data_IF_304764990319
#
_entry.id   IF_304764990319
#
_cell.length_a   1.000
_cell.length_b   1.000
_cell.length_c   1.000
_cell.angle_alpha   90.00
_cell.angle_beta   90.00
_cell.angle_gamma   90.00
#
_symmetry.space_group_name_H-M   'P 1'
#
loop_
_entity.id
_entity.type
_entity.pdbx_description
1 polymer ?
#
# COMPACT_ATOMS: atom_id res chain seq x y z
N UNK A 1 -4.33 -13.33 -8.83
CA UNK A 1 -5.14 -12.29 -8.22
C UNK A 1 -5.49 -11.01 -9.26
N UNK A 2 -6.15 -10.68 -10.05
CA UNK A 2 -6.33 -9.61 -11.28
C UNK A 2 -6.41 -7.96 -10.31
N UNK A 3 -5.35 -7.46 -9.71
CA UNK A 3 -5.17 -5.99 -9.13
C UNK A 3 -5.46 -4.95 -9.97
N UNK A 4 -6.20 -4.26 -9.99
CA UNK A 4 -6.44 -3.31 -10.30
C UNK A 4 -5.77 -2.06 -9.69
N UNK A 5 -4.92 -1.24 -10.01
CA UNK A 5 -3.74 -0.66 -9.40
C UNK A 5 -4.77 0.87 -8.43
N UNK A 6 -6.01 0.86 -8.96
CA UNK A 6 -7.17 2.05 -8.66
C UNK A 6 -7.35 1.44 -6.93
N UNK A 7 -8.15 0.01 -7.04
CA UNK A 7 -8.60 -0.27 -6.54
C UNK A 7 -8.22 -1.01 -4.82
N UNK A 8 -7.01 -0.98 -5.49
CA UNK A 8 -5.87 -1.41 -4.32
C UNK A 8 -5.55 -0.83 -3.39
N UNK A 9 -6.16 0.32 -2.92
CA UNK A 9 -5.52 0.77 -1.39
C UNK A 9 -7.15 0.93 -0.57
N UNK A 10 -7.98 -0.06 -1.56
CA UNK A 10 -9.36 -0.18 -0.50
C UNK A 10 -9.26 -1.85 0.14
N UNK A 11 -8.42 -3.07 -0.68
CA UNK A 11 -8.53 -4.16 -0.31
C UNK A 11 -7.22 -4.36 0.80
N UNK A 12 -7.21 -5.65 1.20
CA UNK A 12 -6.13 -5.99 2.22
C UNK A 12 -5.29 -5.95 1.57
N UNK A 13 -3.56 -5.44 1.98
CA UNK A 13 -3.07 -4.97 1.35
C UNK A 13 -1.44 -6.35 2.02
N UNK A 14 -2.02 -7.27 2.58
CA UNK A 14 -1.24 -8.05 2.98
C UNK A 14 -1.13 -9.29 1.93
N UNK A 15 0.58 -9.82 2.07
CA UNK A 15 1.26 -10.40 0.52
C UNK A 15 1.74 -9.59 -0.14
N UNK A 16 1.81 -8.48 -0.48
CA UNK A 16 2.62 -7.82 -1.07
C UNK A 16 3.54 -7.02 -0.48
N UNK A 17 4.70 -7.22 -1.33
CA UNK A 17 6.20 -6.82 -1.36
C UNK A 17 6.04 -4.84 -1.16
N UNK A 18 6.40 -4.32 -0.50
CA UNK A 18 6.45 -2.47 -0.01
C UNK A 18 7.83 -2.38 -0.21
N UNK A 19 7.57 -1.12 -0.54
CA UNK A 19 8.86 0.06 -0.06
C UNK A 19 8.33 1.45 0.86
N UNK A 20 9.12 2.02 1.29
CA UNK A 20 8.67 2.87 2.26
C UNK A 20 9.64 4.43 2.28
N UNK A 21 8.90 5.37 2.46
CA UNK A 21 9.98 6.10 2.07
C UNK A 21 9.09 7.20 3.82
N UNK A 22 9.71 7.58 4.54
CA UNK A 22 9.36 8.73 5.53
C UNK A 22 8.90 10.30 4.99
N UNK A 23 8.00 10.67 5.60
CA UNK A 23 7.53 12.12 4.86
C UNK A 23 8.56 13.26 5.43
N UNK A 24 8.93 12.57 6.62
CA UNK A 24 9.79 13.96 7.47
C UNK A 24 10.99 13.75 6.86
N UNK A 25 11.82 13.58 6.31
CA UNK A 25 12.85 13.51 5.94
C UNK A 25 13.25 14.31 4.57
N UNK A 26 14.28 15.67 4.37
CA UNK A 26 13.99 16.23 2.93
C UNK A 26 13.99 15.53 1.72
N UNK A 27 13.55 15.84 0.82
CA UNK A 27 13.03 15.34 -0.54
C UNK A 27 14.91 15.01 -0.94
N UNK A 28 15.93 15.57 -0.60
CA UNK A 28 17.06 15.08 -1.05
C UNK A 28 17.49 13.60 -0.95
N UNK A 29 16.73 12.95 -0.04
CA UNK A 29 16.79 11.51 0.63
C UNK A 29 15.84 11.08 -0.34
N UNK A 30 15.62 10.76 -1.75
CA UNK A 30 14.97 9.98 -2.53
C UNK A 30 13.98 9.14 -2.47
N UNK A 31 15.23 8.18 -1.97
CA UNK A 31 15.01 6.64 -1.96
C UNK A 31 13.85 5.94 -1.24
N UNK A 32 13.01 5.11 -1.63
CA UNK A 32 12.54 4.27 -0.88
C UNK A 32 12.98 2.92 -0.30
N UNK A 33 12.91 2.81 0.92
CA UNK A 33 13.65 1.43 1.34
C UNK A 33 13.18 0.64 1.21
N UNK A 34 13.71 -0.77 1.10
CA UNK A 34 12.58 -2.29 0.96
C UNK A 34 12.38 -2.36 2.15
N UNK A 35 11.35 -2.52 2.61
CA UNK A 35 10.60 -3.09 4.17
C UNK A 35 10.50 -4.30 3.61
N UNK A 36 10.15 -5.18 2.57
CA UNK A 36 9.82 -6.16 2.58
C UNK A 36 8.42 -6.87 2.39
N UNK A 37 7.79 -7.84 2.44
CA UNK A 37 6.10 -8.30 2.71
C UNK A 37 5.60 -7.67 3.74
N UNK A 38 4.15 -7.65 3.23
CA UNK A 38 3.74 -6.98 4.75
C UNK A 38 2.76 -8.53 4.88
N UNK A 39 2.57 -8.80 6.40
CA UNK A 39 2.24 -9.44 7.00
C UNK A 39 1.00 -9.41 7.81
N UNK A 40 1.10 -8.16 8.73
CA UNK A 40 -0.68 -7.37 8.59
C UNK A 40 -0.72 -6.20 8.26
N UNK A 41 -2.36 -5.61 8.25
CA UNK A 41 -2.87 -4.19 8.27
C UNK A 41 -3.99 -4.20 9.14
N UNK A 42 -3.35 -2.89 9.96
CA UNK A 42 -4.19 -2.58 11.22
C UNK A 42 -4.73 -1.24 10.68
N UNK A 43 -5.51 -0.55 11.40
CA UNK A 43 -6.17 1.02 11.15
C UNK A 43 -4.82 1.82 10.82
N UNK A 44 -3.63 1.83 11.35
CA UNK A 44 -2.85 2.64 11.62
C UNK A 44 -1.75 2.36 11.27
N UNK A 45 -1.48 1.03 10.84
CA UNK A 45 0.21 0.24 11.29
C UNK A 45 0.31 -0.58 10.07
N UNK A 46 0.87 -0.69 9.14
CA UNK A 46 1.23 -1.83 8.55
C UNK A 46 2.91 -2.47 9.44
N UNK A 47 2.71 -3.39 9.48
CA UNK A 47 3.95 -4.76 9.44
C UNK A 47 4.52 -5.48 8.68
N UNK A 48 5.85 -5.38 8.42
CA UNK A 48 6.22 -6.07 7.23
C UNK A 48 7.08 -7.29 8.09
N UNK A 49 7.77 -8.41 7.30
CA UNK A 49 8.55 -8.91 7.43
C UNK A 49 9.22 -8.72 6.07
N UNK A 50 10.66 -8.66 6.77
CA UNK A 50 12.14 -8.69 5.66
C UNK A 50 12.99 -9.55 5.99
N UNK A 51 14.26 -10.48 5.73
CA UNK A 51 15.45 -11.21 6.55
C UNK A 51 14.87 -11.87 7.83
N UNK A 52 13.74 -12.19 8.34
CA UNK A 52 13.38 -12.93 9.55
C UNK A 52 12.99 -11.22 11.10
N UNK A 53 13.68 -10.30 10.14
CA UNK A 53 13.13 -8.85 10.98
C UNK A 53 11.79 -8.95 10.87
N UNK A 54 10.98 -8.18 11.67
CA UNK A 54 9.37 -7.95 11.70
C UNK A 54 9.31 -6.20 12.49
N UNK A 55 9.08 -5.42 10.89
CA UNK A 55 9.07 -4.00 11.53
C UNK A 55 7.14 -3.37 11.35
N UNK A 56 7.38 -2.48 11.81
CA UNK A 56 5.79 -1.97 11.79
C UNK A 56 6.33 -0.41 11.78
N UNK A 57 5.30 -0.06 10.64
CA UNK A 57 5.13 1.24 9.90
C UNK A 57 3.83 2.07 10.44
N UNK A 58 3.89 3.10 10.72
CA UNK A 58 3.24 4.65 10.81
C UNK A 58 2.27 4.88 9.59
N UNK A 59 1.63 4.91 9.26
CA UNK A 59 0.86 4.53 7.97
C UNK A 59 1.09 5.96 7.35
N UNK A 60 0.36 7.10 8.23
CA UNK A 60 -0.07 8.79 8.19
C UNK A 60 1.87 9.14 7.78
N UNK A 61 2.91 8.55 8.22
CA UNK A 61 4.29 9.30 8.19
C UNK A 61 5.37 8.87 7.11
N UNK A 62 4.53 8.13 6.25
CA UNK A 62 5.27 6.84 5.31
C UNK A 62 4.33 7.54 3.86
N UNK A 63 5.17 7.15 2.86
CA UNK A 63 4.47 7.06 1.20
C UNK A 63 4.88 5.66 0.89
N UNK A 64 4.44 4.86 0.47
CA UNK A 64 4.33 3.48 0.22
C UNK A 64 4.45 3.22 -1.50
N UNK A 65 5.44 2.31 -1.83
CA UNK A 65 5.21 1.67 -3.11
C UNK A 65 5.24 0.73 -3.25
N UNK A 66 4.22 0.02 -3.77
CA UNK A 66 3.97 -1.68 -3.45
C UNK A 66 4.17 -2.14 -4.74
N UNK A 67 4.54 -3.12 -5.05
CA UNK A 67 5.05 -4.48 -6.24
C UNK A 67 3.67 -4.90 -6.57
N UNK A 68 3.41 -4.53 -7.77
CA UNK A 68 2.21 -5.35 -8.29
C UNK A 68 2.64 -6.38 -9.01
N UNK A 69 1.44 -7.62 -8.66
CA UNK A 69 2.51 -8.78 -9.69
C UNK A 69 1.37 -9.10 -11.08
N UNK A 70 2.30 -9.05 -11.89
CA UNK A 70 1.38 -9.05 -13.04
C UNK A 70 2.17 -10.09 -14.15
N UNK A 71 1.27 -10.60 -14.66
CA UNK A 71 1.54 -11.64 -15.58
C UNK A 71 1.72 -11.84 -16.98
N UNK A 72 2.42 -11.38 -17.16
CA UNK A 72 2.61 -11.34 -18.93
C UNK A 72 3.96 -10.10 -18.38
N UNK A 73 4.87 -11.02 -19.20
CA UNK A 73 6.08 -10.18 -19.99
C UNK A 73 6.81 -8.81 -18.97
N UNK A 74 7.50 -9.47 -18.24
CA UNK A 74 8.98 -8.14 -17.56
C UNK A 74 8.90 -7.32 -17.11
N UNK A 75 7.45 -6.57 -17.15
CA UNK A 75 7.77 -5.25 -16.48
C UNK A 75 7.34 -5.02 -15.42
N UNK A 76 8.51 -4.80 -13.89
CA UNK A 76 7.55 -4.48 -12.67
C UNK A 76 6.94 -3.57 -12.51
N UNK A 77 5.55 -3.25 -12.16
CA UNK A 77 4.99 -2.26 -11.98
C UNK A 77 4.84 -2.16 -10.38
N UNK A 78 5.11 -0.62 -10.23
CA UNK A 78 4.64 -0.13 -8.81
C UNK A 78 3.54 1.05 -8.65
N UNK A 79 3.05 0.75 -7.28
CA UNK A 79 2.08 1.95 -7.64
C UNK A 79 2.50 2.42 -5.48
N UNK A 80 2.38 3.81 -6.42
CA UNK A 80 2.75 4.55 -5.12
C UNK A 80 2.10 5.62 -4.19
N UNK A 81 1.89 5.24 -3.36
CA UNK A 81 0.30 5.98 -2.51
C UNK A 81 1.10 6.54 -1.31
N UNK A 82 0.59 7.27 -1.18
CA UNK A 82 0.66 8.23 0.33
C UNK A 82 -0.02 7.25 1.16
N UNK A 83 0.81 7.05 2.78
CA UNK A 83 0.04 5.99 3.44
C UNK A 83 -1.53 6.93 4.22
N UNK A 84 -1.71 7.87 4.65
CA UNK A 84 -2.41 8.57 4.95
C UNK A 84 -4.13 7.91 4.45
N UNK A 85 -3.90 7.34 2.65
CA UNK A 85 -4.72 7.41 1.85
C UNK A 85 -5.11 5.69 2.31
N UNK A 86 -4.06 5.44 2.78
CA UNK A 86 -4.75 3.64 3.63
C UNK A 86 -4.67 3.82 5.06
N UNK A 87 -5.28 4.63 6.08
CA UNK A 87 -5.76 4.67 7.07
C UNK A 87 -6.61 4.19 7.05
N UNK A 88 -6.91 3.70 8.24
CA UNK A 88 -8.07 2.55 7.99
C UNK A 88 -8.15 1.05 8.30
N UNK A 89 -8.72 0.26 8.89
CA UNK A 89 -8.96 -0.88 8.45
C UNK A 89 -9.41 -1.55 7.53
N UNK A 90 -8.56 -2.70 6.94
CA UNK A 90 -8.94 -3.09 5.45
C UNK A 90 -10.25 -3.22 5.48
N UNK A 91 -11.15 -3.89 6.33
CA UNK A 91 -12.60 -4.27 5.83
C UNK A 91 -13.76 -2.45 5.92
N UNK A 92 -13.34 -1.73 6.46
CA UNK A 92 -13.53 -0.32 6.66
C UNK A 92 -12.84 0.01 5.07
N UNK A 93 -12.14 0.26 4.87
CA UNK A 93 -11.78 1.16 3.77
C UNK A 93 -12.43 0.29 2.42
N UNK A 94 -12.73 -1.03 2.49
CA UNK A 94 -13.98 -1.54 1.24
C UNK A 94 -14.93 -0.97 1.49
N UNK A 95 -15.55 -0.52 2.44
CA UNK A 95 -16.65 0.29 2.67
C UNK A 95 -17.03 1.71 1.86
N UNK A 96 -15.52 2.12 2.11
CA UNK A 96 -15.19 3.71 1.43
C UNK A 96 -15.38 3.44 -0.20
N UNK A 97 -15.37 2.83 -0.74
CA UNK A 97 -15.49 2.61 -2.24
C UNK A 97 -16.99 2.94 -2.79
N UNK A 98 -16.81 4.74 -3.09
CA UNK A 98 -18.29 5.40 -3.43
C UNK A 98 -18.75 4.11 -4.77
N UNK A 99 -19.80 3.87 -4.77
CA UNK A 99 -20.52 3.49 -5.98
C UNK A 99 -21.03 4.65 -6.84
N UNK A 100 -20.31 4.43 -8.27
CA UNK A 100 -20.62 5.00 -9.06
C UNK A 100 -22.30 5.56 -9.19
N UNK A 101 -22.65 6.80 -8.83
CA UNK A 101 -24.15 7.32 -8.72
C UNK A 101 -24.18 6.69 -10.65
N UNK A 102 -25.31 5.81 -10.38
CA UNK A 102 -26.58 5.97 -12.21
C UNK A 102 -26.95 6.66 -11.53
N UNK A 103 -26.71 7.74 -12.84
CA UNK A 103 -27.70 8.96 -13.30
C UNK A 103 -28.66 7.79 -13.80
N UNK A 104 -29.86 7.74 -13.26
CA UNK A 104 -31.35 7.34 -13.47
C UNK A 104 -31.58 8.20 -14.42
N UNK A 105 -31.99 8.55 -15.50
CA UNK A 105 -32.13 9.55 -16.73
C UNK A 105 -33.59 9.74 -16.93
#
# INVERSE_FOLDING_TARGET
MNTNPKYLIYHDLIGFYIYAKIKSKPKKYIEFDDIGLIINDTKNMLTTKKDNVVKKYIKKDYIFKIKLPKTKEDEQYFLEVDGKKIVGRPEKRLRSLKKKKRFIK
#
